data_IF_017044134640
#
_entry.id   IF_017044134640
#
_cell.length_a   1.000
_cell.length_b   1.000
_cell.length_c   1.000
_cell.angle_alpha   90.00
_cell.angle_beta   90.00
_cell.angle_gamma   90.00
#
_symmetry.space_group_name_H-M   'P 1'
#
loop_
_entity.id
_entity.type
_entity.pdbx_description
1 polymer ?
#
# COMPACT_ATOMS: atom_id res chain seq x y z
N UNK A 1 6.67 -15.93 -4.56
CA UNK A 1 7.47 -16.18 -4.10
C UNK A 1 8.36 -14.72 -4.21
N UNK A 2 8.39 -14.02 -3.18
CA UNK A 2 8.82 -12.53 -3.73
C UNK A 2 10.36 -12.57 -4.30
N UNK A 3 10.26 -11.48 -5.15
CA UNK A 3 11.89 -11.52 -5.63
C UNK A 3 13.24 -10.88 -5.04
N UNK A 4 13.60 -10.92 -4.51
CA UNK A 4 15.06 -10.44 -3.44
C UNK A 4 15.87 -9.67 -4.26
N UNK A 5 15.94 -10.11 -5.46
CA UNK A 5 16.54 -9.13 -6.59
C UNK A 5 16.08 -7.87 -6.89
N UNK A 6 14.65 -8.10 -7.32
CA UNK A 6 13.77 -6.59 -7.07
C UNK A 6 13.85 -6.18 -6.50
N UNK A 7 13.75 -6.71 -5.14
CA UNK A 7 13.70 -5.71 -4.12
C UNK A 7 14.96 -5.24 -3.18
N UNK A 8 16.07 -5.54 -4.13
CA UNK A 8 17.34 -4.42 -3.88
C UNK A 8 17.93 -3.82 -5.07
N UNK A 9 17.07 -4.06 -6.21
CA UNK A 9 17.76 -3.30 -7.48
C UNK A 9 16.11 -2.13 -8.37
N UNK A 10 15.35 -2.45 -7.84
CA UNK A 10 13.97 -1.92 -8.37
C UNK A 10 12.82 -1.78 -7.25
N UNK A 11 13.24 -1.41 -6.26
CA UNK A 11 12.13 -1.49 -4.60
C UNK A 11 10.97 -1.04 -5.02
N UNK A 12 10.79 0.25 -5.86
CA UNK A 12 9.76 1.06 -6.05
C UNK A 12 8.92 0.54 -7.38
N UNK A 13 9.29 -0.35 -8.24
CA UNK A 13 8.77 -1.04 -9.26
C UNK A 13 8.22 -2.29 -8.29
N UNK A 14 9.10 -2.79 -7.71
CA UNK A 14 8.56 -4.14 -6.58
C UNK A 14 7.22 -3.29 -5.58
N UNK A 15 7.20 -2.79 -5.22
CA UNK A 15 5.92 -2.28 -4.50
C UNK A 15 4.88 -1.90 -5.17
N UNK A 16 4.95 -1.28 -6.50
CA UNK A 16 3.68 -1.26 -7.12
C UNK A 16 3.25 -2.65 -7.63
N UNK A 17 4.53 -3.23 -8.11
CA UNK A 17 3.74 -4.62 -8.39
C UNK A 17 2.92 -5.71 -7.29
N UNK A 18 3.83 -5.45 -6.32
CA UNK A 18 2.83 -5.82 -5.18
C UNK A 18 1.40 -4.66 -4.53
N UNK A 19 1.16 -3.94 -4.52
CA UNK A 19 0.45 -3.21 -4.69
C UNK A 19 -0.93 -3.33 -5.36
N UNK A 20 -0.82 -3.75 -6.50
CA UNK A 20 -1.32 -3.81 -7.87
C UNK A 20 -2.17 -5.52 -7.58
N UNK A 21 -1.16 -6.55 -6.57
CA UNK A 21 -2.02 -7.61 -6.49
C UNK A 21 -2.29 -7.55 -5.29
N UNK A 22 -2.67 -7.13 -4.40
CA UNK A 22 -3.51 -6.86 -2.88
C UNK A 22 -4.26 -6.35 -3.01
N UNK A 23 -5.76 -7.17 -2.69
CA UNK A 23 -7.12 -6.73 -2.61
C UNK A 23 -7.68 -5.62 -1.67
N UNK A 24 -6.58 -5.59 -0.61
CA UNK A 24 -6.66 -4.24 0.52
C UNK A 24 -5.89 -4.17 0.99
N UNK A 25 -5.18 -3.47 1.69
CA UNK A 25 -4.42 -2.59 2.57
C UNK A 25 -5.02 -1.97 3.96
N UNK A 26 -4.23 -1.62 4.76
CA UNK A 26 -4.64 -0.44 5.80
C UNK A 26 -4.09 0.60 5.75
N UNK A 27 -4.76 1.65 5.54
CA UNK A 27 -4.67 3.07 5.53
C UNK A 27 -5.08 3.74 6.55
N UNK A 28 -4.42 4.51 7.27
CA UNK A 28 -4.62 5.54 8.27
C UNK A 28 -4.16 6.75 8.43
N UNK A 29 -4.66 7.97 8.75
CA UNK A 29 -4.33 9.29 8.78
C UNK A 29 -3.75 9.45 9.90
N UNK A 30 -1.89 10.44 9.76
CA UNK A 30 -1.54 10.16 10.97
C UNK A 30 -1.54 11.80 12.21
N UNK A 31 -1.40 11.01 13.49
CA UNK A 31 -2.22 12.25 14.52
C UNK A 31 -3.84 12.34 14.75
N UNK A 32 -4.40 11.78 13.82
CA UNK A 32 -6.20 11.54 13.65
C UNK A 32 -6.44 10.74 15.27
N UNK A 33 -5.82 10.20 15.78
CA UNK A 33 -6.31 9.24 16.55
C UNK A 33 -7.35 7.80 16.13
N UNK A 34 -7.27 8.02 15.15
CA UNK A 34 -8.78 7.21 14.43
C UNK A 34 -7.42 5.50 14.38
N UNK A 35 -8.31 4.30 14.05
CA UNK A 35 -8.23 3.21 13.70
C UNK A 35 -7.40 3.54 11.92
N UNK A 36 -6.12 3.00 11.73
CA UNK A 36 -6.13 2.29 10.55
C UNK A 36 -7.58 1.56 9.89
N UNK A 37 -7.89 1.70 9.06
CA UNK A 37 -9.07 0.92 8.00
C UNK A 37 -8.51 0.13 6.71
N UNK A 38 -9.18 -0.81 6.49
CA UNK A 38 -9.15 -2.00 5.18
C UNK A 38 -9.42 -1.25 3.71
N UNK A 39 -8.85 -0.54 3.43
CA UNK A 39 -8.94 -0.19 1.70
C UNK A 39 -8.12 -0.56 0.51
N UNK A 40 -9.14 -0.76 -0.52
CA UNK A 40 -8.88 -1.54 -1.87
C UNK A 40 -8.23 -0.15 -2.50
N UNK A 41 -6.49 -0.93 -3.02
CA UNK A 41 -5.82 0.22 -3.43
C UNK A 41 -6.40 0.02 -4.96
N UNK A 42 -5.95 1.57 -5.79
CA UNK A 42 -5.91 1.63 -7.35
C UNK A 42 -5.24 2.38 -7.76
N UNK A 43 -3.83 1.67 -8.34
CA UNK A 43 -2.85 2.44 -8.40
C UNK A 43 -2.21 3.66 -9.46
N UNK A 44 -2.05 4.42 -9.31
CA UNK A 44 -1.53 5.87 -10.56
C UNK A 44 -0.21 5.50 -10.42
N UNK A 45 0.60 4.69 -11.48
CA UNK A 45 1.71 4.81 -11.34
C UNK A 45 2.42 5.89 -11.63
N UNK A 46 1.89 6.66 -12.58
CA UNK A 46 2.03 7.54 -13.75
C UNK A 46 2.62 8.48 -12.92
N UNK A 47 1.43 8.65 -11.99
CA UNK A 47 0.72 10.25 -11.38
C UNK A 47 1.70 9.92 -9.95
N UNK A 48 1.83 8.88 -9.66
CA UNK A 48 2.52 8.74 -8.07
C UNK A 48 2.05 8.49 -6.82
N UNK A 49 0.37 7.89 -7.28
CA UNK A 49 -0.53 8.02 -6.12
C UNK A 49 -1.06 6.51 -6.38
N UNK A 50 -1.66 6.35 -5.35
CA UNK A 50 -2.88 5.80 -5.15
C UNK A 50 -4.21 6.41 -4.59
N UNK A 51 -5.33 5.43 -5.63
CA UNK A 51 -6.50 5.91 -4.94
C UNK A 51 -7.24 5.06 -4.41
N UNK A 52 -8.47 5.51 -3.67
CA UNK A 52 -9.61 4.41 -2.87
C UNK A 52 -10.97 5.20 -3.22
N UNK A 53 -11.70 4.01 -3.25
CA UNK A 53 -13.15 4.63 -3.46
C UNK A 53 -13.28 4.51 -2.04
N UNK A 54 -13.92 5.55 -1.40
CA UNK A 54 -15.19 5.86 0.15
C UNK A 54 -15.96 7.08 -0.29
N UNK A 55 -16.87 6.50 1.21
CA UNK A 55 -18.08 7.75 1.32
C UNK A 55 -17.67 9.09 1.65
N UNK A 56 -18.25 10.22 1.40
CA UNK A 56 -17.87 11.93 1.93
C UNK A 56 -17.99 11.91 3.69
N UNK A 57 -19.10 10.84 4.03
CA UNK A 57 -18.96 10.59 5.68
C UNK A 57 -17.87 9.84 6.08
N UNK A 58 -17.24 8.76 5.85
CA UNK A 58 -16.40 8.42 6.45
C UNK A 58 -15.35 8.56 7.39
N UNK A 59 -15.02 8.13 8.79
CA UNK A 59 -13.51 8.72 9.43
C UNK A 59 -12.70 9.09 8.50
N UNK A 60 -12.24 8.28 7.54
CA UNK A 60 -10.95 9.12 6.89
C UNK A 60 -11.08 10.69 6.38
N UNK A 61 -12.24 11.20 5.34
CA UNK A 61 -12.73 12.21 5.15
C UNK A 61 -12.63 12.95 6.43
N UNK A 62 -13.41 12.97 7.40
CA UNK A 62 -13.12 13.81 8.62
C UNK A 62 -11.60 13.64 9.23
N UNK A 63 -11.25 12.48 9.04
CA UNK A 63 -9.76 12.56 9.62
C UNK A 63 -9.17 13.93 8.78
N UNK A 64 -9.29 13.64 7.36
CA UNK A 64 -8.29 14.25 6.51
C UNK A 64 -8.74 16.18 6.60
N UNK A 65 -10.03 16.44 6.81
CA UNK A 65 -10.81 17.73 6.87
C UNK A 65 -10.57 18.08 5.56
N UNK A 66 -10.74 19.86 5.29
CA UNK A 66 -10.29 20.24 4.09
C UNK A 66 -9.31 20.29 3.49
N UNK A 67 -8.35 20.30 3.99
CA UNK A 67 -6.84 20.62 3.91
C UNK A 67 -5.91 19.25 3.29
N UNK A 68 -6.37 17.97 3.93
CA UNK A 68 -6.07 17.06 4.07
C UNK A 68 -5.03 16.61 4.71
N UNK A 69 -4.20 15.75 4.89
CA UNK A 69 -3.27 15.07 5.86
C UNK A 69 -2.28 14.38 5.41
N UNK A 70 -1.33 14.51 6.43
CA UNK A 70 -0.27 12.99 6.14
C UNK A 70 -0.24 11.61 6.34
N UNK A 71 -0.61 10.57 5.68
CA UNK A 71 -1.47 8.94 5.73
C UNK A 71 -0.14 8.13 5.51
N UNK A 72 -0.70 7.19 6.05
CA UNK A 72 0.48 5.77 5.84
C UNK A 72 -0.84 4.57 5.26
N UNK A 73 0.00 4.05 4.19
CA UNK A 73 -0.78 2.69 3.23
C UNK A 73 0.30 1.73 3.88
N UNK A 74 -0.33 0.39 4.72
CA UNK A 74 0.43 -0.55 4.47
C UNK A 74 -0.43 -1.93 3.96
N UNK A 75 0.90 -2.89 3.48
CA UNK A 75 0.17 -3.54 2.93
C UNK A 75 1.28 -5.00 3.08
N UNK A 76 0.35 -6.35 3.04
CA UNK A 76 1.16 -7.59 2.86
C UNK A 76 0.72 -8.10 1.93
N UNK A 77 1.73 -8.75 1.24
CA UNK A 77 1.39 -9.70 -0.20
C UNK A 77 0.33 -10.27 0.11
N UNK A 78 0.41 -11.50 -0.62
CA UNK A 78 -0.64 -12.43 -0.68
C UNK A 78 0.24 -13.56 -0.39
N UNK A 79 1.70 -13.98 -0.82
CA UNK A 79 2.57 -14.50 -0.09
C UNK A 79 2.90 -14.49 1.51
N UNK A 80 2.60 -13.47 2.16
CA UNK A 80 3.32 -13.38 3.21
C UNK A 80 4.81 -12.93 3.11
N UNK A 81 5.11 -12.87 2.01
CA UNK A 81 7.31 -12.72 2.26
C UNK A 81 7.22 -11.55 2.16
N UNK A 82 6.85 -10.21 1.65
CA UNK A 82 6.40 -9.06 1.10
C UNK A 82 5.58 -8.31 2.47
N UNK A 83 6.04 -7.29 2.63
CA UNK A 83 5.47 -6.30 3.75
C UNK A 83 5.59 -4.92 3.38
N UNK A 84 5.10 -3.94 2.97
CA UNK A 84 5.45 -2.69 2.84
C UNK A 84 4.31 -1.34 3.49
N UNK A 85 5.25 -0.19 3.72
CA UNK A 85 4.38 0.87 4.47
C UNK A 85 4.73 2.35 3.21
N UNK A 86 4.00 2.63 2.95
CA UNK A 86 3.90 4.05 1.98
C UNK A 86 3.30 5.34 3.08
N UNK A 87 4.03 6.24 2.68
CA UNK A 87 3.54 7.70 3.40
C UNK A 87 3.67 8.86 2.59
N UNK A 88 2.75 9.06 2.25
CA UNK A 88 2.27 10.34 1.86
C UNK A 88 0.83 11.77 1.77
N UNK A 89 0.97 12.49 0.89
CA UNK A 89 -0.18 13.32 1.66
C UNK A 89 -1.71 12.36 0.65
N UNK A 90 -2.64 12.65 1.98
CA UNK A 90 -4.11 12.32 1.45
C UNK A 90 -4.77 13.54 1.50
N UNK A 91 -5.43 13.37 0.01
CA UNK A 91 -6.84 14.65 0.12
C UNK A 91 -8.05 13.90 -0.55
N UNK A 92 -9.32 14.56 -0.29
CA UNK A 92 -10.12 14.41 -1.20
C UNK A 92 -9.93 14.88 -2.72
N UNK A 93 -9.98 13.64 -3.32
CA UNK A 93 -10.12 14.14 -4.87
C UNK A 93 -10.92 13.92 -5.75
N UNK A 94 -12.66 13.87 -5.70
CA UNK A 94 -13.44 13.42 -6.35
C UNK A 94 -12.73 13.59 -8.07
N UNK A 95 -12.25 13.30 -8.72
CA UNK A 95 -11.55 12.99 -9.82
C UNK A 95 -12.67 12.16 -10.69
N UNK A 96 -13.48 12.35 -11.76
CA UNK A 96 -14.54 11.76 -12.50
C UNK A 96 -13.38 10.66 -13.55
N UNK A 97 -12.87 11.31 -14.04
CA UNK A 97 -12.06 10.45 -14.95
C UNK A 97 -11.23 9.05 -14.23
N UNK A 98 -11.28 9.27 -12.72
CA UNK A 98 -10.42 8.46 -12.27
C UNK A 98 -11.84 7.23 -11.62
N UNK A 99 -12.74 7.98 -11.43
CA UNK A 99 -13.78 7.14 -10.99
C UNK A 99 -14.31 6.24 -12.17
N UNK A 100 -14.27 6.67 -13.28
CA UNK A 100 -14.88 6.18 -14.99
C UNK A 100 -13.47 4.90 -15.13
N UNK A 101 -12.19 5.43 -14.52
CA UNK A 101 -10.94 4.17 -15.04
C UNK A 101 -11.36 3.25 -14.23
N UNK A 102 -11.08 3.02 -12.72
CA UNK A 102 -10.85 2.33 -11.51
C UNK A 102 -12.85 1.41 -11.26
N UNK A 103 -13.63 2.14 -11.94
CA UNK A 103 -14.70 1.46 -11.72
C UNK A 103 -15.37 0.07 -11.81
N UNK A 104 -15.30 -0.60 -10.97
CA UNK A 104 -15.36 -2.32 -10.59
C UNK A 104 -16.37 -3.07 -10.34
N UNK A 105 -16.96 -4.51 -10.50
CA UNK A 105 -18.43 -5.06 -9.68
C UNK A 105 -18.12 -4.81 -8.18
N UNK A 106 -17.00 -4.72 -7.58
CA UNK A 106 -16.39 -4.29 -6.41
C UNK A 106 -17.26 -3.21 -5.27
N UNK A 107 -16.27 -2.42 -6.21
CA UNK A 107 -16.94 -0.53 -5.95
C UNK A 107 -18.03 -0.43 -6.20
N UNK A 108 -18.78 -0.88 -7.47
CA UNK A 108 -20.37 -1.17 -7.52
C UNK A 108 -21.26 -1.44 -6.36
N UNK A 109 -20.74 -2.45 -5.96
CA UNK A 109 -21.31 -3.43 -4.43
C UNK A 109 -21.90 -2.43 -3.65
N UNK A 110 -20.70 -1.28 -3.36
CA UNK A 110 -21.02 -0.34 -2.30
C UNK A 110 -21.88 0.97 -2.72
N UNK A 111 -22.28 1.27 -3.52
CA UNK A 111 -22.78 2.54 -3.94
C UNK A 111 -24.17 2.42 -4.27
N UNK A 112 -25.25 2.24 -4.00
CA UNK A 112 -26.60 2.02 -4.71
C UNK A 112 -26.97 2.69 -6.12
N UNK A 113 -26.26 3.98 -6.63
CA UNK A 113 -26.70 4.63 -7.43
C UNK A 113 -25.53 4.28 -8.74
N UNK A 114 -24.44 3.93 -8.26
CA UNK A 114 -23.60 3.55 -9.16
C UNK A 114 -22.40 4.74 -9.14
N UNK A 115 -21.96 5.17 -10.05
CA UNK A 115 -20.90 6.15 -10.25
C UNK A 115 -21.71 7.33 -9.82
N UNK A 116 -22.72 7.84 -9.94
CA UNK A 116 -23.12 8.80 -9.87
C UNK A 116 -23.65 8.96 -8.13
N UNK A 117 -23.74 8.03 -7.47
CA UNK A 117 -23.65 8.29 -6.40
C UNK A 117 -23.39 9.64 -5.86
N UNK A 118 -24.80 10.23 -4.25
CA UNK A 118 -24.40 11.45 -4.07
C UNK A 118 -23.18 11.62 -3.01
N UNK A 119 -23.25 10.18 -2.39
CA UNK A 119 -22.12 9.83 -1.21
C UNK A 119 -20.86 9.27 -1.85
N UNK A 120 -20.77 8.81 -2.88
CA UNK A 120 -19.51 8.59 -3.49
C UNK A 120 -18.15 9.55 -3.84
N UNK A 121 -16.94 9.09 -3.13
CA UNK A 121 -16.23 10.06 -3.21
C UNK A 121 -14.60 9.31 -3.54
N UNK A 122 -13.81 10.12 -3.77
CA UNK A 122 -12.21 9.36 -3.96
C UNK A 122 -11.41 9.81 -2.90
N UNK A 123 -10.63 9.25 -2.37
CA UNK A 123 -8.91 9.99 -1.59
C UNK A 123 -7.97 9.04 -2.49
N UNK A 124 -7.17 10.71 -2.42
CA UNK A 124 -5.70 10.57 -3.49
C UNK A 124 -4.69 10.30 -2.33
N UNK A 125 -4.12 9.60 -2.50
CA UNK A 125 -2.78 9.18 -1.46
C UNK A 125 -1.51 9.55 -2.42
N UNK A 126 -0.78 10.98 -2.21
CA UNK A 126 0.35 11.20 -3.39
C UNK A 126 1.31 10.47 -2.25
N UNK A 127 2.10 9.99 -3.19
CA UNK A 127 3.27 9.24 -2.54
C UNK A 127 4.40 9.70 -2.01
N UNK A 128 5.30 10.06 -0.91
CA UNK A 128 6.19 10.84 -0.65
C UNK A 128 7.51 9.83 -0.82
N UNK A 129 7.49 8.20 0.03
CA UNK A 129 8.28 7.31 0.57
C UNK A 129 7.80 6.17 0.72
N UNK A 130 8.47 5.26 1.00
CA UNK A 130 7.91 4.11 1.64
C UNK A 130 8.74 3.10 1.85
N UNK A 131 9.16 2.35 2.65
CA UNK A 131 9.70 1.06 3.01
C UNK A 131 9.06 -0.14 2.66
N UNK A 132 10.06 -1.03 2.47
CA UNK A 132 10.26 -2.45 1.81
C UNK A 132 10.54 -3.26 2.90
N UNK A 133 9.92 -4.76 3.31
CA UNK A 133 10.43 -5.61 3.81
C UNK A 133 10.37 -6.83 3.28
N UNK A 134 11.59 -7.89 2.22
CA UNK A 134 10.95 -8.84 1.34
C UNK A 134 11.34 -10.00 2.06
N UNK A 135 11.12 -11.37 2.30
CA UNK A 135 11.73 -12.65 2.16
C UNK A 135 12.14 -13.56 1.60
N UNK A 136 13.04 -14.18 1.47
CA UNK A 136 12.49 -15.52 0.99
C UNK A 136 11.66 -16.68 1.45
N UNK A 137 10.56 -17.08 0.11
CA UNK A 137 9.44 -18.17 0.69
C UNK A 137 9.92 -19.67 0.79
N UNK A 138 11.08 -19.53 0.87
CA UNK A 138 12.01 -21.19 1.15
C UNK A 138 11.89 -21.81 2.80
N UNK A 139 11.31 -22.27 2.88
CA UNK A 139 11.48 -22.59 4.09
C UNK A 139 12.08 -23.39 4.69
N UNK A 140 12.94 -24.43 4.14
CA UNK A 140 13.99 -24.97 3.77
C UNK A 140 15.06 -24.43 4.02
N UNK A 141 15.39 -23.71 3.18
CA UNK A 141 16.67 -22.27 2.99
C UNK A 141 16.40 -21.59 4.54
N UNK A 142 15.33 -21.25 4.96
CA UNK A 142 15.09 -20.48 5.96
C UNK A 142 15.60 -21.27 7.22
N UNK A 143 14.94 -22.59 7.44
CA UNK A 143 15.58 -23.11 8.22
C UNK A 143 16.89 -23.69 8.10
N UNK A 144 17.73 -24.01 7.14
CA UNK A 144 19.05 -24.41 7.26
C UNK A 144 19.90 -23.12 7.96
N UNK A 145 19.22 -21.73 7.50
CA UNK A 145 20.00 -20.37 7.85
C UNK A 145 19.75 -20.17 9.00
N UNK A 146 18.45 -20.84 9.59
CA UNK A 146 18.49 -20.51 11.09
C UNK A 146 20.03 -21.48 12.03
N UNK A 147 19.89 -22.50 11.64
CA UNK A 147 20.78 -23.59 12.01
C UNK A 147 22.50 -22.80 11.96
N UNK A 148 22.57 -22.71 10.62
CA UNK A 148 23.94 -21.61 10.70
C UNK A 148 23.82 -20.61 11.19
N UNK A 149 22.91 -19.86 11.28
CA UNK A 149 23.11 -18.72 12.23
C UNK A 149 23.40 -18.87 13.68
N UNK A 150 22.57 -19.94 14.21
CA UNK A 150 23.40 -20.66 15.65
C UNK A 150 24.42 -21.06 15.97
N UNK A 151 25.51 -21.51 14.76
CA UNK A 151 26.36 -22.18 14.76
C UNK A 151 27.97 -21.16 14.02
N UNK A 152 27.44 -19.47 13.52
CA UNK A 152 28.18 -18.53 13.86
C UNK A 152 27.54 -16.91 14.02
N UNK A 153 28.71 -16.92 14.58
CA UNK A 153 28.43 -14.80 14.98
C UNK A 153 28.39 -14.31 14.05
N UNK A 154 27.85 -14.15 12.63
CA UNK A 154 27.82 -13.61 11.64
C UNK A 154 25.70 -13.86 11.21
N UNK A 155 25.56 -12.88 11.52
CA UNK A 155 24.18 -13.10 11.26
C UNK A 155 23.61 -12.95 9.55
N UNK A 156 22.87 -14.28 9.06
CA UNK A 156 22.99 -14.70 7.40
C UNK A 156 22.63 -13.44 6.50
N UNK A 157 23.25 -12.89 5.72
CA UNK A 157 23.31 -12.05 4.71
C UNK A 157 22.42 -12.34 3.91
N UNK A 158 21.00 -13.38 3.65
CA UNK A 158 20.43 -13.78 2.79
C UNK A 158 18.89 -14.15 3.51
N UNK A 159 18.01 -13.56 4.69
CA UNK A 159 17.12 -13.63 5.44
C UNK A 159 16.27 -12.73 4.62
N UNK A 160 16.54 -12.03 4.01
CA UNK A 160 15.50 -11.06 4.24
C UNK A 160 16.16 -9.88 3.31
N UNK A 161 15.35 -8.67 2.80
CA UNK A 161 15.62 -7.26 2.49
C UNK A 161 14.89 -6.39 2.74
N UNK A 162 15.44 -5.47 2.98
CA UNK A 162 14.48 -4.35 3.63
C UNK A 162 15.22 -2.73 3.02
N UNK A 163 14.62 -2.11 2.33
CA UNK A 163 14.52 -0.96 1.52
C UNK A 163 13.92 0.03 1.89
N UNK A 164 14.56 1.22 2.00
CA UNK A 164 13.52 2.52 1.83
C UNK A 164 13.90 3.41 0.78
N UNK A 165 12.91 3.88 -0.43
CA UNK A 165 13.10 4.67 -1.26
C UNK A 165 12.31 5.74 -1.37
N UNK A 166 12.38 6.87 -1.91
CA UNK A 166 11.37 8.40 -2.17
C UNK A 166 11.11 7.96 -3.50
N UNK A 167 9.33 8.06 -3.64
CA UNK A 167 9.20 8.72 -5.44
C UNK A 167 9.54 9.95 -5.94
N UNK A 168 9.49 10.06 -6.84
CA UNK A 168 10.23 10.92 -7.90
C UNK A 168 8.98 11.97 -7.94
N UNK A 169 9.35 13.11 -7.33
CA UNK A 169 8.44 14.69 -7.36
C UNK A 169 7.62 14.54 -8.69
#
# INVERSE_FOLDING_TARGET
MTDLKKARKNPEQLFWDEVDDVNAGMLGVEGSGQHMQPMSPYCDREGGAIWFFTEKDSDLIDAIGTTGGSAMFTIVSKSRHFHACARGALIENLDRGKVEEYWNPVAAAWYKDGKDDPNLTLLQLKLEDASLWASSGNPIAFAWRIVKGNLSDAAPEDMGVRNHFRFAA
#
